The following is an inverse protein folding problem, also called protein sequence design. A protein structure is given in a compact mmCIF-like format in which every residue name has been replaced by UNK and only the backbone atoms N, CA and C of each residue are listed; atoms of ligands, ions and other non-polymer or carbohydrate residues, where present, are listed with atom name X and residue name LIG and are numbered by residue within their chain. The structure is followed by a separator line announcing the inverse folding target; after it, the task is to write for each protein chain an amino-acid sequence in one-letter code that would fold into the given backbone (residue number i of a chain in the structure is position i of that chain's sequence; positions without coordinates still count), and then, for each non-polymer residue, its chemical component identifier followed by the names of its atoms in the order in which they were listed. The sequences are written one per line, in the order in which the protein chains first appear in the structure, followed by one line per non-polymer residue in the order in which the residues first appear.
data_IF_806537223253
#
_entry.id   IF_806537223253
#
_cell.length_a   1.000
_cell.length_b   1.000
_cell.length_c   1.000
_cell.angle_alpha   90.00
_cell.angle_beta   90.00
_cell.angle_gamma   90.00
#
_symmetry.space_group_name_H-M   'P 1'
#
loop_
_entity.id
_entity.type
_entity.pdbx_description
1 polymer ?
#
# COMPACT_ATOMS: atom_id res chain seq x y z
N UNK A 1 13.27 7.85 -3.19
CA UNK A 1 11.89 8.88 -2.57
C UNK A 1 12.36 10.49 -2.61
N UNK A 2 11.11 11.67 -2.53
CA UNK A 2 11.72 12.69 -2.59
C UNK A 2 11.30 13.10 -1.15
N UNK A 3 12.33 13.97 -0.75
CA UNK A 3 11.97 14.34 0.68
C UNK A 3 12.31 16.08 0.57
N UNK A 4 11.72 17.32 1.41
CA UNK A 4 12.48 18.84 1.29
C UNK A 4 11.27 19.34 2.42
N UNK A 5 12.06 20.25 2.77
CA UNK A 5 11.29 21.13 3.80
C UNK A 5 10.44 22.42 2.84
N UNK A 6 9.17 22.74 3.77
CA UNK A 6 8.57 23.39 2.78
C UNK A 6 8.75 25.44 2.46
N UNK A 7 10.02 25.29 2.29
CA UNK A 7 10.58 26.10 2.11
C UNK A 7 10.26 26.46 0.33
N UNK A 8 10.01 27.88 -0.47
CA UNK A 8 10.03 27.46 -1.62
C UNK A 8 11.44 27.34 -2.60
N UNK A 9 12.55 27.41 -2.40
CA UNK A 9 13.64 27.06 -2.47
C UNK A 9 13.79 25.60 -2.20
N UNK A 10 13.20 25.14 -0.96
CA UNK A 10 13.47 23.19 -1.11
C UNK A 10 12.57 22.59 -1.94
N UNK A 11 11.41 23.08 -1.92
CA UNK A 11 10.47 22.40 -3.03
C UNK A 11 11.08 22.61 -4.55
N UNK A 12 11.97 23.75 -4.85
CA UNK A 12 11.89 24.00 -6.11
C UNK A 12 13.37 23.11 -6.31
N UNK A 13 14.43 22.77 -5.32
CA UNK A 13 15.42 22.00 -5.14
C UNK A 13 14.98 20.78 -5.44
N UNK A 14 13.91 20.17 -4.81
CA UNK A 14 13.09 19.12 -4.86
C UNK A 14 12.39 18.63 -6.45
N UNK A 15 12.35 19.72 -6.68
CA UNK A 15 10.99 19.40 -8.10
C UNK A 15 12.78 19.36 -9.27
N UNK A 16 13.45 20.39 -9.20
CA UNK A 16 14.59 19.86 -9.91
C UNK A 16 14.97 18.93 -10.01
N UNK A 17 15.48 18.13 -8.85
CA UNK A 17 15.87 16.94 -9.15
C UNK A 17 14.87 15.93 -9.28
N UNK A 18 14.07 15.93 -8.87
CA UNK A 18 12.53 15.32 -9.18
C UNK A 18 12.35 15.23 -11.27
N UNK A 19 13.05 15.93 -11.88
CA UNK A 19 12.63 16.08 -13.06
C UNK A 19 14.15 15.36 -13.74
N UNK A 20 14.83 15.44 -13.07
CA UNK A 20 16.57 15.17 -13.84
C UNK A 20 16.68 13.73 -14.43
N UNK A 21 17.20 13.23 -15.28
CA UNK A 21 17.09 12.25 -16.17
C UNK A 21 17.70 11.14 -15.13
N UNK A 22 18.59 11.13 -13.99
CA UNK A 22 18.40 10.04 -13.01
C UNK A 22 17.65 9.66 -12.47
N UNK A 23 16.36 10.70 -11.79
CA UNK A 23 15.89 10.34 -10.53
C UNK A 23 14.61 9.78 -11.85
N UNK A 24 14.31 10.38 -12.96
CA UNK A 24 13.65 9.39 -13.77
C UNK A 24 13.66 8.26 -14.08
N UNK A 25 14.94 7.86 -14.10
CA UNK A 25 15.39 6.13 -14.75
C UNK A 25 15.13 5.46 -12.91
N UNK A 26 15.50 6.39 -12.19
CA UNK A 26 14.95 5.29 -10.52
C UNK A 26 13.86 4.66 -10.73
N UNK A 27 13.24 5.78 -11.09
CA UNK A 27 11.69 5.51 -10.98
C UNK A 27 11.15 4.35 -11.49
N UNK A 28 11.59 4.63 -12.66
CA UNK A 28 11.20 3.37 -13.69
C UNK A 28 11.29 1.82 -13.02
N UNK A 29 12.40 2.12 -12.18
CA UNK A 29 12.95 0.54 -11.20
C UNK A 29 11.84 0.16 -10.08
N UNK A 30 11.27 1.29 -9.99
CA UNK A 30 11.01 1.64 -8.30
C UNK A 30 9.43 0.56 -8.58
N UNK A 31 8.97 -0.45 -7.72
CA UNK A 31 7.64 -0.62 -7.53
C UNK A 31 6.73 -0.04 -6.65
N UNK A 32 5.53 0.42 -7.21
CA UNK A 32 4.53 0.63 -6.07
C UNK A 32 4.31 -0.09 -5.08
N UNK A 33 4.53 0.79 -3.90
CA UNK A 33 4.54 -0.40 -2.89
C UNK A 33 2.96 -0.70 -2.71
N UNK A 34 1.87 0.20 -2.68
CA UNK A 34 0.75 0.21 -2.99
C UNK A 34 -0.05 -0.93 -3.59
N UNK A 35 0.67 -1.15 -5.00
CA UNK A 35 -0.17 -2.36 -4.96
C UNK A 35 -0.03 -2.70 -7.31
N UNK A 36 0.10 -3.19 -7.34
CA UNK A 36 0.54 -3.84 -8.27
C UNK A 36 -0.72 -4.23 -9.75
N UNK A 37 -1.62 -3.20 -9.34
CA UNK A 37 -2.77 -3.02 -10.46
C UNK A 37 -3.48 -4.27 -10.46
N UNK A 38 -3.61 -5.08 -9.89
CA UNK A 38 -4.04 -6.53 -9.54
C UNK A 38 -5.39 -6.60 -8.65
N UNK A 39 -5.58 -5.60 -8.00
CA UNK A 39 -6.88 -5.42 -6.98
C UNK A 39 -7.54 -6.03 -7.63
N UNK A 40 -8.37 -5.73 -8.36
CA UNK A 40 -9.74 -5.89 -8.70
C UNK A 40 -9.82 -7.50 -9.22
N UNK A 41 -9.25 -8.24 -9.31
CA UNK A 41 -9.05 -9.33 -10.09
C UNK A 41 -9.16 -10.37 -8.90
N UNK A 42 -7.81 -9.70 -7.81
CA UNK A 42 -7.96 -10.45 -6.51
C UNK A 42 -8.86 -10.50 -5.92
N UNK A 43 -9.82 -9.47 -5.64
CA UNK A 43 -10.94 -9.10 -4.72
C UNK A 43 -12.02 -9.64 -5.81
N UNK A 44 -12.19 -10.05 -7.06
CA UNK A 44 -13.53 -10.90 -7.44
C UNK A 44 -13.28 -12.30 -7.49
N UNK A 45 -11.95 -12.60 -7.35
CA UNK A 45 -11.02 -13.89 -7.39
C UNK A 45 -12.21 -14.14 -5.55
N UNK A 46 -11.75 -13.20 -4.68
CA UNK A 46 -12.33 -13.84 -3.02
C UNK A 46 -13.57 -14.13 -3.24
N UNK A 47 -13.90 -12.90 -3.66
CA UNK A 47 -15.86 -12.75 -3.23
C UNK A 47 -16.29 -13.94 -4.00
N UNK A 48 -15.96 -14.31 -5.56
CA UNK A 48 -16.25 -15.43 -6.42
C UNK A 48 -15.83 -17.08 -5.35
N UNK A 49 -15.08 -16.60 -4.75
CA UNK A 49 -14.44 -17.94 -3.85
C UNK A 49 -15.18 -18.74 -2.18
N UNK A 50 -16.19 -17.47 -2.31
CA UNK A 50 -16.98 -17.23 -0.89
C UNK A 50 -18.58 -18.12 -0.88
N UNK A 51 -18.43 -19.21 -0.40
CA UNK A 51 -20.04 -19.79 -0.27
C UNK A 51 -21.28 -18.46 -0.20
N UNK A 52 -22.13 -18.50 -0.49
CA UNK A 52 -23.66 -18.08 -0.26
C UNK A 52 -24.17 -18.78 0.93
N UNK A 53 -23.72 -18.86 1.76
CA UNK A 53 -24.65 -20.07 2.78
C UNK A 53 -24.97 -19.30 4.22
N UNK A 54 -25.93 -20.10 4.99
CA UNK A 54 -25.94 -19.27 6.37
C UNK A 54 -24.86 -18.60 7.32
N UNK A 55 -23.25 -19.03 6.86
CA UNK A 55 -21.89 -18.27 7.57
C UNK A 55 -21.84 -17.54 6.79
N UNK A 56 -22.84 -16.74 6.04
CA UNK A 56 -22.20 -15.60 5.55
C UNK A 56 -23.27 -14.29 6.11
N UNK A 57 -24.12 -15.13 6.09
CA UNK A 57 -25.54 -14.05 6.82
C UNK A 57 -25.03 -13.82 8.33
N UNK A 58 -24.34 -14.17 9.27
CA UNK A 58 -24.22 -13.80 10.68
C UNK A 58 -22.98 -13.70 10.57
N UNK A 59 -22.44 -12.57 11.44
CA UNK A 59 -21.10 -11.85 11.61
C UNK A 59 -20.46 -12.54 13.25
N UNK A 60 -20.16 -13.86 13.03
CA UNK A 60 -19.41 -14.15 13.98
C UNK A 60 -17.93 -13.59 14.60
N UNK A 61 -17.91 -13.26 16.33
CA UNK A 61 -16.58 -13.27 16.64
C UNK A 61 -16.04 -14.25 16.81
N UNK A 62 -14.63 -14.00 16.90
CA UNK A 62 -13.89 -15.58 17.29
C UNK A 62 -12.83 -14.96 17.97
N UNK A 63 -12.89 -15.46 19.14
CA UNK A 63 -11.75 -15.56 20.32
C UNK A 63 -10.45 -15.42 19.48
N UNK A 64 -9.76 -14.12 19.40
CA UNK A 64 -8.26 -14.62 19.19
C UNK A 64 -8.03 -14.38 20.50
N UNK A 65 -7.19 -15.88 21.22
CA UNK A 65 -6.32 -16.10 22.19
C UNK A 65 -5.22 -15.33 22.04
N UNK A 66 -5.26 -14.47 23.22
CA UNK A 66 -4.35 -13.80 23.89
C UNK A 66 -3.57 -12.43 22.93
N UNK A 67 -4.51 -11.40 22.51
CA UNK A 67 -3.89 -10.27 22.21
C UNK A 67 -3.14 -10.47 20.44
N UNK A 68 -3.53 -9.33 20.00
CA UNK A 68 -3.13 -8.92 19.00
C UNK A 68 -1.67 -9.55 18.94
N UNK A 69 -0.36 -10.44 18.18
CA UNK A 69 1.05 -10.07 18.30
C UNK A 69 1.31 -8.78 18.13
N UNK A 70 1.87 -8.16 18.78
CA UNK A 70 2.30 -7.06 19.09
C UNK A 70 2.82 -6.66 17.34
N UNK A 71 2.22 -5.67 17.19
CA UNK A 71 2.67 -4.69 15.69
C UNK A 71 4.20 -4.94 15.71
N UNK A 72 4.81 -5.91 15.58
CA UNK A 72 6.10 -5.55 15.63
C UNK A 72 6.30 -5.65 14.00
N UNK A 73 6.34 -3.91 13.98
CA UNK A 73 7.42 -3.78 12.49
C UNK A 73 8.01 -2.48 12.93
N UNK A 74 9.27 -2.43 12.93
CA UNK A 74 9.97 -1.49 13.17
C UNK A 74 9.49 -0.63 11.48
N UNK A 75 8.62 0.45 12.08
CA UNK A 75 9.41 2.26 11.58
C UNK A 75 9.55 2.98 12.78
#
# INVERSE_FOLDING_TARGET
MLDCDDSAAGIGGAMRRALSAEFREHCRVVRNIYGDGRAAERIVGVLGSVALDERLLIKRFFDCGAGLPELLSPF
#
